data_IF_550806918086
#
_entry.id   IF_550806918086
#
_cell.length_a   1.000
_cell.length_b   1.000
_cell.length_c   1.000
_cell.angle_alpha   90.00
_cell.angle_beta   90.00
_cell.angle_gamma   90.00
#
_symmetry.space_group_name_H-M   'P 1'
#
loop_
_entity.id
_entity.type
_entity.pdbx_description
1 polymer ?
#
# COMPACT_ATOMS: atom_id res chain seq x y z
N UNK A 1 -17.74 -19.75 -8.54
CA UNK A 1 -16.34 -18.92 -8.13
C UNK A 1 -15.77 -18.45 -9.90
N UNK A 2 -15.11 -17.20 -9.73
CA UNK A 2 -14.90 -16.52 -10.77
C UNK A 2 -13.42 -16.56 -10.72
N UNK A 3 -12.19 -17.02 -11.25
CA UNK A 3 -10.88 -16.50 -11.69
C UNK A 3 -10.70 -15.93 -13.18
N UNK A 4 -9.82 -15.04 -12.90
CA UNK A 4 -9.35 -13.62 -13.75
C UNK A 4 -7.51 -14.08 -14.41
N UNK A 5 -7.41 -13.70 -15.21
CA UNK A 5 -5.75 -14.39 -15.55
C UNK A 5 -5.55 -12.65 -16.33
N UNK A 6 -4.38 -12.33 -15.92
CA UNK A 6 -4.08 -11.34 -16.59
C UNK A 6 -2.46 -11.25 -16.69
N UNK A 7 -2.30 -10.61 -17.70
CA UNK A 7 -0.29 -10.38 -17.55
C UNK A 7 0.40 -9.28 -16.50
N UNK A 8 1.23 -9.78 -16.01
CA UNK A 8 1.87 -8.92 -14.67
C UNK A 8 2.70 -7.64 -15.49
N UNK A 9 3.36 -6.95 -14.34
CA UNK A 9 4.50 -6.07 -14.42
C UNK A 9 5.61 -6.23 -15.79
N UNK A 10 5.86 -7.47 -15.68
CA UNK A 10 6.91 -7.98 -16.42
C UNK A 10 6.66 -9.63 -16.85
N UNK A 11 6.98 -9.55 -17.86
CA UNK A 11 7.10 -10.69 -18.71
C UNK A 11 7.10 -11.82 -18.26
N UNK A 12 7.31 -12.46 -17.23
CA UNK A 12 7.61 -13.74 -16.30
C UNK A 12 6.60 -13.54 -15.03
N UNK A 13 5.58 -12.72 -15.09
CA UNK A 13 4.65 -12.66 -13.93
C UNK A 13 3.24 -12.74 -14.35
N UNK A 14 2.40 -13.55 -13.80
CA UNK A 14 1.09 -13.35 -14.11
C UNK A 14 0.06 -13.29 -13.07
N UNK A 15 -0.55 -12.40 -13.10
CA UNK A 15 -1.60 -11.82 -11.95
C UNK A 15 -3.06 -12.80 -12.18
N UNK A 16 -3.59 -13.40 -11.15
CA UNK A 16 -4.36 -14.44 -10.88
C UNK A 16 -5.51 -13.58 -9.78
N UNK A 17 -6.70 -13.65 -10.29
CA UNK A 17 -7.59 -12.98 -9.54
C UNK A 17 -8.77 -13.97 -9.30
N UNK A 18 -8.84 -14.15 -7.91
CA UNK A 18 -10.12 -15.01 -7.59
C UNK A 18 -10.93 -14.12 -6.72
N UNK A 19 -12.72 -14.71 -7.02
CA UNK A 19 -13.80 -14.39 -6.71
C UNK A 19 -14.54 -15.27 -6.54
N UNK A 20 -14.92 -15.49 -4.81
CA UNK A 20 -15.70 -16.33 -4.48
C UNK A 20 -17.67 -15.75 -4.29
N UNK A 21 -18.30 -16.31 -4.77
CA UNK A 21 -19.80 -16.16 -4.33
C UNK A 21 -20.42 -17.12 -3.24
N UNK A 22 -20.98 -16.99 -2.59
CA UNK A 22 -21.70 -18.28 -1.74
C UNK A 22 -23.11 -17.92 -2.00
N UNK A 23 -23.61 -18.73 -2.36
CA UNK A 23 -25.34 -19.56 -2.22
C UNK A 23 -25.70 -20.15 -0.81
N UNK A 24 -27.01 -19.55 -0.38
CA UNK A 24 -27.47 -19.97 0.77
C UNK A 24 -28.70 -20.70 0.53
N UNK A 25 -28.74 -22.37 1.30
CA UNK A 25 -30.40 -22.07 1.19
C UNK A 25 -31.03 -21.93 1.83
N UNK A 26 -32.03 -20.94 1.51
CA UNK A 26 -33.09 -20.15 2.26
C UNK A 26 -34.44 -20.81 1.82
N UNK A 27 -35.02 -20.98 3.46
CA UNK A 27 -36.60 -21.45 3.38
C UNK A 27 -37.19 -20.18 2.73
N UNK A 28 -38.24 -20.94 2.27
CA UNK A 28 -39.36 -19.39 1.49
C UNK A 28 -40.35 -19.02 3.00
N UNK A 29 -39.91 -17.72 2.78
CA UNK A 29 -41.24 -17.29 3.78
C UNK A 29 -42.99 -17.83 4.47
N UNK A 30 -42.87 -18.79 5.25
CA UNK A 30 -44.62 -19.05 5.15
C UNK A 30 -45.79 -17.74 4.65
N UNK A 31 -46.72 -18.53 3.88
CA UNK A 31 -47.41 -17.53 3.64
C UNK A 31 -48.23 -17.27 4.61
N UNK A 32 -48.57 -17.82 6.17
CA UNK A 32 -49.01 -17.56 7.51
C UNK A 32 -47.77 -17.50 8.59
N UNK A 33 -48.09 -16.91 9.18
CA UNK A 33 -47.41 -16.53 10.51
C UNK A 33 -47.69 -18.03 11.41
N UNK A 34 -46.23 -18.62 11.29
CA UNK A 34 -46.38 -19.77 12.67
C UNK A 34 -46.25 -21.07 11.43
N UNK A 35 -46.55 -21.07 10.75
CA UNK A 35 -46.26 -22.82 9.78
C UNK A 35 -44.55 -22.59 9.84
N UNK A 36 -44.45 -23.83 8.83
CA UNK A 36 -42.69 -24.21 8.59
C UNK A 36 -42.48 -23.92 7.40
N UNK A 37 -41.38 -23.26 7.47
CA UNK A 37 -40.45 -23.38 6.21
C UNK A 37 -40.92 -25.04 4.79
N UNK A 38 -42.10 -24.61 3.91
CA UNK A 38 -42.17 -25.92 3.00
C UNK A 38 -41.49 -26.30 1.88
N UNK A 39 -40.92 -24.60 1.15
CA UNK A 39 -40.07 -24.82 -0.19
C UNK A 39 -38.67 -23.92 0.12
N UNK A 40 -38.09 -24.71 -0.15
CA UNK A 40 -36.23 -23.62 -0.21
C UNK A 40 -35.81 -23.25 -1.52
N UNK A 41 -34.93 -22.44 -1.79
CA UNK A 41 -34.11 -21.62 -2.97
C UNK A 41 -33.37 -21.32 -2.41
N UNK A 42 -31.86 -20.95 -3.28
CA UNK A 42 -30.72 -20.84 -3.09
C UNK A 42 -30.36 -18.66 -3.48
N UNK A 43 -30.10 -18.47 -2.11
CA UNK A 43 -30.30 -16.81 -2.65
C UNK A 43 -28.92 -16.73 -2.55
N UNK A 44 -28.83 -15.44 -3.03
CA UNK A 44 -27.47 -14.86 -2.77
C UNK A 44 -26.93 -14.90 -1.10
N UNK A 45 -26.41 -15.45 -0.66
CA UNK A 45 -25.59 -14.78 0.88
C UNK A 45 -24.87 -13.69 0.61
N UNK A 46 -24.51 -13.00 2.36
CA UNK A 46 -23.68 -11.98 2.46
C UNK A 46 -22.32 -12.61 1.55
N UNK A 47 -21.69 -11.33 1.24
CA UNK A 47 -20.36 -11.97 0.91
C UNK A 47 -19.52 -12.04 2.17
N UNK A 48 -18.40 -13.31 2.26
CA UNK A 48 -17.62 -13.79 2.69
C UNK A 48 -16.25 -13.74 2.44
N UNK A 49 -15.55 -12.69 3.04
CA UNK A 49 -13.69 -13.00 2.66
C UNK A 49 -12.87 -13.72 3.10
N UNK A 50 -13.49 -14.84 3.85
CA UNK A 50 -12.48 -15.72 4.33
C UNK A 50 -12.52 -16.86 3.24
N UNK A 51 -14.36 -17.00 2.13
CA UNK A 51 -14.33 -18.11 1.40
C UNK A 51 -13.11 -17.63 0.33
N UNK A 52 -12.93 -16.89 0.20
CA UNK A 52 -11.68 -15.90 -1.00
C UNK A 52 -10.67 -15.88 -0.99
N UNK A 53 -10.54 -15.97 0.46
CA UNK A 53 -8.83 -16.00 0.87
C UNK A 53 -8.28 -17.34 1.00
N UNK A 54 -9.62 -18.23 1.27
CA UNK A 54 -9.63 -20.10 1.19
C UNK A 54 -9.36 -20.70 -0.01
N UNK A 55 -10.35 -20.05 -1.23
CA UNK A 55 -10.03 -20.39 -2.38
C UNK A 55 -8.67 -20.13 -2.84
N UNK A 56 -8.23 -18.64 -2.96
CA UNK A 56 -6.75 -18.35 -3.18
C UNK A 56 -5.39 -19.09 -2.85
N UNK A 57 -6.04 -19.58 -1.68
CA UNK A 57 -4.75 -20.75 -0.98
C UNK A 57 -4.70 -21.89 -1.47
N UNK A 58 -5.60 -22.18 -1.28
CA UNK A 58 -6.17 -23.82 -2.20
C UNK A 58 -5.32 -23.67 -3.82
N UNK A 59 -6.01 -22.49 -4.42
CA UNK A 59 -5.42 -22.37 -6.09
C UNK A 59 -4.03 -22.07 -5.71
N UNK A 60 -3.31 -21.45 -4.51
CA UNK A 60 -1.94 -21.22 -4.29
C UNK A 60 -1.17 -22.91 -4.65
N UNK A 61 -1.45 -23.73 -3.52
CA UNK A 61 -1.42 -24.76 -3.40
C UNK A 61 -1.31 -25.75 -4.36
N UNK A 62 -2.45 -25.57 -4.90
CA UNK A 62 -1.92 -26.49 -6.16
C UNK A 62 -1.13 -25.86 -7.85
N UNK A 63 -1.05 -24.61 -7.68
CA UNK A 63 -0.31 -23.95 -8.49
C UNK A 63 1.21 -23.95 -8.00
N UNK A 64 1.77 -24.33 -6.72
CA UNK A 64 3.28 -24.24 -6.47
C UNK A 64 3.33 -25.59 -5.73
N UNK A 65 2.74 -26.50 -5.69
CA UNK A 65 2.46 -27.82 -5.01
C UNK A 65 3.04 -28.05 -3.44
N UNK A 66 2.64 -26.85 -3.12
CA UNK A 66 2.84 -26.66 -1.61
C UNK A 66 1.67 -27.10 -0.81
N UNK A 67 1.91 -27.45 0.42
CA UNK A 67 0.67 -27.91 1.12
C UNK A 67 -0.19 -26.44 1.60
N UNK A 68 -1.60 -26.68 2.00
CA UNK A 68 -2.88 -26.02 2.34
C UNK A 68 -1.84 -24.68 3.21
N UNK A 69 -1.45 -25.06 4.54
CA UNK A 69 -0.93 -24.11 5.51
C UNK A 69 0.71 -23.30 4.59
N UNK A 70 1.19 -23.76 3.87
CA UNK A 70 2.31 -22.65 3.53
C UNK A 70 1.48 -21.70 2.22
N UNK A 71 1.04 -22.19 1.46
CA UNK A 71 -0.35 -21.13 0.76
C UNK A 71 -1.19 -20.62 1.30
N UNK A 72 -1.94 -20.89 2.21
CA UNK A 72 -2.15 -19.60 2.97
C UNK A 72 -1.00 -18.30 3.69
N UNK A 73 0.28 -18.78 4.01
CA UNK A 73 0.84 -18.24 4.85
C UNK A 73 1.36 -17.32 3.55
N UNK A 74 1.82 -17.98 2.24
CA UNK A 74 2.22 -17.19 1.04
C UNK A 74 0.82 -16.05 0.44
N UNK A 75 -0.03 -16.55 0.90
CA UNK A 75 -1.10 -15.72 0.30
C UNK A 75 -1.15 -14.27 1.79
N UNK A 76 -0.89 -14.62 2.76
CA UNK A 76 -1.13 -13.35 3.79
C UNK A 76 0.25 -12.73 3.69
N UNK A 77 1.39 -13.22 3.43
CA UNK A 77 2.61 -12.94 2.66
C UNK A 77 2.16 -11.41 1.81
N UNK A 78 1.50 -11.89 0.82
CA UNK A 78 1.34 -11.02 -0.38
C UNK A 78 0.62 -10.05 -0.10
N UNK A 79 -0.34 -9.97 1.39
CA UNK A 79 -1.30 -8.72 1.81
C UNK A 79 -0.53 -7.49 2.76
N UNK A 80 1.24 -8.21 3.38
CA UNK A 80 2.10 -7.55 4.02
C UNK A 80 2.20 -6.08 3.02
N UNK A 81 2.24 -5.22 4.22
CA UNK A 81 2.74 -4.09 3.54
C UNK A 81 4.36 -3.94 2.66
N UNK A 82 4.01 -3.77 1.40
CA UNK A 82 5.26 -3.28 0.98
C UNK A 82 6.73 -2.40 1.26
N UNK A 83 6.07 -1.66 1.98
CA UNK A 83 6.99 -0.70 2.39
C UNK A 83 7.10 -0.37 3.99
N UNK A 84 7.35 -0.03 4.75
CA UNK A 84 7.90 0.30 5.95
C UNK A 84 8.68 1.58 6.74
N UNK A 85 8.36 2.12 7.61
CA UNK A 85 9.39 3.20 7.72
C UNK A 85 9.79 2.72 9.14
N UNK A 86 11.21 2.41 8.87
CA UNK A 86 12.37 2.40 9.91
C UNK A 86 12.84 3.84 10.58
N UNK A 87 12.54 3.73 11.97
CA UNK A 87 13.69 4.81 13.26
C UNK A 87 14.74 3.85 13.63
N UNK A 88 15.82 4.58 13.14
CA UNK A 88 16.54 4.12 14.18
C UNK A 88 17.27 5.52 15.36
N UNK A 89 16.95 5.23 16.95
CA UNK A 89 17.14 5.70 17.93
C UNK A 89 18.57 6.34 17.65
N UNK A 90 18.62 5.39 17.52
CA UNK A 90 20.71 5.88 18.19
C UNK A 90 21.32 6.85 17.28
N UNK A 91 20.79 6.63 15.88
CA UNK A 91 21.12 7.54 14.81
C UNK A 91 20.71 8.74 14.41
N UNK A 92 19.23 8.86 14.77
CA UNK A 92 18.58 9.70 14.40
C UNK A 92 18.15 9.75 13.24
N UNK A 93 17.77 8.50 12.32
CA UNK A 93 17.70 8.56 11.45
C UNK A 93 16.20 8.02 10.35
N UNK A 94 15.67 8.40 9.63
CA UNK A 94 14.20 7.85 9.20
C UNK A 94 14.37 7.41 7.99
N UNK A 95 13.86 6.32 7.60
CA UNK A 95 14.13 6.14 6.17
C UNK A 95 12.91 4.69 6.19
N UNK A 96 12.94 4.68 4.66
CA UNK A 96 11.39 3.73 3.59
C UNK A 96 12.12 2.42 3.50
N UNK A 97 12.04 1.39 3.72
CA UNK A 97 12.39 0.36 3.16
C UNK A 97 10.84 -0.24 2.39
N UNK A 98 11.39 -0.94 1.52
CA UNK A 98 10.66 -1.10 0.40
C UNK A 98 10.45 -2.50 -0.12
N UNK A 99 9.85 -3.13 -0.13
CA UNK A 99 10.13 -5.27 -0.05
C UNK A 99 10.58 -5.28 -2.25
N UNK A 100 10.70 -4.25 -3.00
CA UNK A 100 10.75 -4.60 -4.03
C UNK A 100 12.41 -4.22 -4.65
N UNK A 101 12.70 -4.21 -5.76
CA UNK A 101 14.01 -3.84 -6.62
C UNK A 101 14.03 -2.69 -7.04
N UNK A 102 15.13 -2.33 -6.98
CA UNK A 102 15.49 -0.48 -7.34
C UNK A 102 15.03 0.02 -8.53
N UNK A 103 15.16 -0.79 -9.29
CA UNK A 103 14.06 -0.10 -10.85
C UNK A 103 12.52 0.11 -10.71
N UNK A 104 11.56 -1.22 -9.79
CA UNK A 104 10.75 -0.73 -9.95
C UNK A 104 10.40 0.36 -8.55
N UNK A 105 10.94 0.73 -7.98
CA UNK A 105 11.02 1.74 -6.62
C UNK A 105 10.91 2.96 -7.23
N UNK A 106 12.19 3.13 -7.98
CA UNK A 106 12.33 4.62 -8.48
C UNK A 106 11.06 4.35 -9.21
N UNK A 107 10.54 4.09 -10.42
CA UNK A 107 9.21 4.15 -10.58
C UNK A 107 7.77 4.58 -9.95
N UNK A 108 7.73 3.69 -8.89
CA UNK A 108 6.72 3.32 -8.15
C UNK A 108 6.53 4.94 -6.92
N UNK A 109 7.96 5.11 -6.82
CA UNK A 109 8.45 6.69 -6.50
C UNK A 109 8.52 7.89 -6.77
N UNK A 110 8.47 7.96 -8.15
CA UNK A 110 8.01 8.67 -9.12
C UNK A 110 6.71 9.00 -9.09
N UNK A 111 5.82 7.92 -9.13
CA UNK A 111 4.26 8.57 -9.32
C UNK A 111 3.69 8.51 -7.86
N UNK A 112 4.15 7.87 -6.49
CA UNK A 112 3.90 8.46 -5.58
C UNK A 112 3.89 9.69 -5.05
N UNK A 113 5.37 10.49 -5.58
CA UNK A 113 5.53 12.66 -5.45
C UNK A 113 4.59 12.90 -6.39
N UNK A 114 4.40 12.57 -7.57
CA UNK A 114 3.39 13.37 -8.60
C UNK A 114 1.66 13.00 -7.66
N UNK A 115 1.73 12.17 -7.14
CA UNK A 115 0.08 11.88 -6.38
C UNK A 115 0.00 12.53 -5.31
N UNK A 116 1.30 12.93 -4.80
CA UNK A 116 1.27 13.57 -3.47
C UNK A 116 1.32 15.14 -3.77
N UNK A 117 1.43 15.60 -4.87
CA UNK A 117 1.48 17.34 -5.59
C UNK A 117 2.90 17.79 -5.64
N UNK A 118 3.84 16.60 -5.66
CA UNK A 118 5.27 17.14 -5.81
C UNK A 118 5.56 17.75 -7.35
N UNK A 119 6.01 18.71 -7.25
CA UNK A 119 6.57 19.52 -8.71
C UNK A 119 8.18 18.33 -8.67
N UNK A 120 8.71 17.80 -10.04
CA UNK A 120 9.79 17.43 -10.04
C UNK A 120 10.60 18.20 -10.13
N UNK A 121 11.94 18.83 -9.41
CA UNK A 121 12.56 19.60 -9.96
C UNK A 121 14.29 18.84 -10.59
N UNK A 122 14.81 17.91 -10.26
CA UNK A 122 15.84 16.99 -11.03
C UNK A 122 15.70 15.38 -10.71
N UNK A 123 15.89 14.43 -11.35
CA UNK A 123 15.75 13.38 -11.21
C UNK A 123 17.43 12.49 -11.90
N UNK A 124 18.01 11.37 -10.99
CA UNK A 124 18.92 10.87 -11.65
C UNK A 124 18.93 9.57 -11.12
N UNK A 125 18.43 8.33 -11.74
CA UNK A 125 18.68 6.98 -11.61
C UNK A 125 19.64 6.31 -11.51
N UNK A 126 20.51 7.17 -11.98
CA UNK A 126 21.94 6.78 -12.17
C UNK A 126 22.40 7.02 -10.94
N UNK A 127 22.13 8.06 -10.01
CA UNK A 127 22.68 8.24 -8.65
C UNK A 127 21.80 7.97 -7.25
N UNK A 128 20.73 7.41 -8.41
CA UNK A 128 19.64 7.56 -6.43
C UNK A 128 19.19 8.39 -6.51
N UNK A 129 19.06 9.42 -6.96
CA UNK A 129 18.38 10.95 -6.73
C UNK A 129 17.74 11.84 -7.31
N UNK A 130 16.60 11.96 -6.31
CA UNK A 130 15.54 12.57 -6.46
C UNK A 130 14.65 14.09 -6.01
N UNK A 131 15.26 14.98 -6.38
CA UNK A 131 14.93 16.57 -5.98
C UNK A 131 13.49 16.81 -6.65
N UNK A 132 12.77 17.19 -5.40
CA UNK A 132 11.55 17.81 -5.51
C UNK A 132 10.94 18.97 -4.99
N UNK A 133 9.78 19.92 -5.32
CA UNK A 133 9.24 20.89 -4.14
C UNK A 133 7.72 20.70 -4.33
N UNK A 134 7.48 21.16 -3.04
CA UNK A 134 5.72 20.98 -2.66
C UNK A 134 5.12 22.49 -2.44
N UNK A 135 4.19 22.91 -3.06
CA UNK A 135 3.83 24.17 -3.05
C UNK A 135 2.81 24.77 -1.57
N UNK A 136 2.60 23.45 -0.99
CA UNK A 136 1.66 23.76 0.55
C UNK A 136 2.13 22.44 1.08
N UNK A 137 3.14 22.71 1.13
CA UNK A 137 3.67 21.10 2.65
C UNK A 137 2.44 20.82 3.87
N UNK A 138 1.83 21.88 4.29
CA UNK A 138 0.73 21.91 5.23
C UNK A 138 -0.42 20.78 4.95
N UNK A 139 -0.55 20.32 3.77
CA UNK A 139 -1.68 19.00 3.30
C UNK A 139 -1.23 17.78 3.94
N UNK A 140 0.45 17.73 4.36
CA UNK A 140 0.60 16.33 4.99
C UNK A 140 0.06 16.23 6.93
N UNK A 141 -0.40 17.13 7.03
CA UNK A 141 -0.98 17.38 8.36
C UNK A 141 -2.57 17.38 8.63
N UNK A 142 -2.79 17.65 7.41
CA UNK A 142 -4.45 17.73 7.35
C UNK A 142 -5.30 16.93 8.24
N UNK A 143 -4.46 15.50 8.88
CA UNK A 143 -5.33 14.13 8.62
C UNK A 143 -5.23 13.86 10.03
N UNK A 144 -4.40 14.69 10.93
CA UNK A 144 -4.06 14.61 12.34
C UNK A 144 -3.18 13.83 12.88
N UNK A 145 -2.13 13.30 11.77
CA UNK A 145 -0.85 12.09 12.43
C UNK A 145 0.37 12.43 13.23
N UNK A 146 0.30 14.39 13.54
CA UNK A 146 1.70 14.40 14.08
C UNK A 146 0.62 15.22 15.76
N UNK A 147 0.96 14.26 16.69
CA UNK A 147 0.71 14.70 17.97
C UNK A 147 1.21 15.91 18.59
N UNK A 148 0.41 16.82 19.05
CA UNK A 148 0.32 18.22 19.85
C UNK A 148 0.91 19.25 18.35
N UNK A 149 1.01 19.10 17.45
CA UNK A 149 1.66 20.61 16.63
C UNK A 149 1.00 21.02 16.07
N UNK A 150 0.53 22.54 16.23
CA UNK A 150 -0.34 22.78 15.67
C UNK A 150 0.57 24.14 14.53
N UNK A 151 -0.15 23.24 13.33
CA UNK A 151 0.06 24.01 11.80
C UNK A 151 -0.79 24.91 11.48
N UNK A 152 -0.40 26.28 10.80
CA UNK A 152 -0.72 27.37 10.52
C UNK A 152 -1.09 26.72 8.83
N UNK A 153 -2.57 26.16 8.48
CA UNK A 153 -2.50 26.03 6.90
C UNK A 153 -3.09 26.92 6.21
N UNK A 154 -3.17 28.61 6.43
CA UNK A 154 -3.17 29.74 5.87
C UNK A 154 -2.14 30.23 5.76
N UNK A 155 -0.99 29.74 6.30
CA UNK A 155 0.43 30.42 5.95
C UNK A 155 1.43 29.95 4.75
N UNK A 156 1.81 30.99 3.62
CA UNK A 156 2.52 30.36 2.39
C UNK A 156 3.85 29.76 3.19
N UNK A 157 3.98 28.37 2.37
CA UNK A 157 5.03 27.81 2.85
C UNK A 157 5.24 27.17 1.42
N UNK A 158 6.45 26.74 1.00
CA UNK A 158 6.98 25.57 0.13
C UNK A 158 7.94 24.74 0.94
N UNK A 159 8.42 24.14 0.11
CA UNK A 159 9.16 22.90 0.59
C UNK A 159 9.84 22.21 -0.35
N UNK A 160 10.54 21.88 -0.69
CA UNK A 160 12.16 21.03 -1.03
C UNK A 160 12.64 20.01 -0.18
N UNK A 161 12.33 18.93 -1.06
CA UNK A 161 12.97 17.54 -0.43
C UNK A 161 13.61 16.50 -1.77
N UNK A 162 15.05 16.41 -0.62
CA UNK A 162 16.10 15.72 -1.89
C UNK A 162 16.03 14.00 -1.15
N UNK A 163 15.57 13.22 -1.68
CA UNK A 163 15.52 12.21 -1.78
C UNK A 163 16.81 11.01 -2.29
N UNK A 164 17.33 10.38 -1.53
CA UNK A 164 18.06 9.02 -1.91
C UNK A 164 17.78 7.66 -1.98
N UNK A 165 17.58 7.26 -2.90
CA UNK A 165 17.16 5.70 -3.43
C UNK A 165 18.36 4.68 -3.61
N UNK A 166 17.70 3.97 -2.86
CA UNK A 166 19.67 3.06 -2.72
C UNK A 166 19.22 1.28 -2.39
N UNK A 167 19.75 0.54 -3.86
CA UNK A 167 19.19 -0.94 -3.62
C UNK A 167 19.95 -1.44 -2.52
N UNK A 168 19.71 -2.26 -2.00
CA UNK A 168 20.11 -3.43 -0.62
C UNK A 168 20.55 -4.49 -1.32
N UNK A 169 21.50 -5.12 -0.42
CA UNK A 169 21.74 -6.39 -0.61
C UNK A 169 20.76 -7.90 -0.82
N UNK A 170 20.00 -7.63 -0.23
CA UNK A 170 18.70 -8.20 0.12
C UNK A 170 17.76 -8.23 -1.10
N UNK A 171 17.81 -7.62 -2.01
CA UNK A 171 16.50 -7.10 -3.11
C UNK A 171 15.93 -6.17 -3.08
N UNK A 172 15.46 -5.11 -1.43
CA UNK A 172 14.97 -4.75 -0.95
C UNK A 172 15.27 -3.10 -1.49
N UNK A 173 14.94 -2.06 -1.57
CA UNK A 173 15.27 -0.65 -1.82
C UNK A 173 15.10 -0.23 -0.46
N UNK A 174 16.37 0.85 -0.24
CA UNK A 174 16.16 1.95 1.08
C UNK A 174 15.83 3.27 0.11
N UNK A 175 14.82 3.87 0.59
CA UNK A 175 14.54 5.66 0.13
C UNK A 175 14.77 6.14 1.53
N UNK A 176 15.75 7.12 1.67
CA UNK A 176 16.35 8.10 2.57
C UNK A 176 15.79 9.61 2.39
N UNK A 177 15.25 10.50 3.06
CA UNK A 177 15.32 11.95 3.14
C UNK A 177 17.29 12.86 3.27
N UNK A 178 17.28 12.83 2.14
CA UNK A 178 18.62 13.28 2.43
C UNK A 178 19.04 14.82 2.74
N UNK A 179 17.77 15.94 2.10
CA UNK A 179 17.48 17.12 2.24
C UNK A 179 16.50 17.09 2.23
N UNK A 180 16.01 18.34 3.44
CA UNK A 180 14.33 18.88 3.36
C UNK A 180 14.66 20.41 3.79
N UNK A 181 14.20 21.31 3.24
CA UNK A 181 14.39 22.89 2.98
C UNK A 181 12.61 22.98 3.31
N UNK A 182 12.28 24.18 4.48
CA UNK A 182 10.96 24.64 4.34
C UNK A 182 10.62 25.66 4.38
N UNK A 183 10.48 26.57 2.94
CA UNK A 183 10.37 28.18 3.08
C UNK A 183 9.24 28.63 3.75
N UNK A 184 8.94 30.03 4.43
CA UNK A 184 7.94 30.24 4.75
C UNK A 184 7.57 30.11 6.14
N UNK A 185 8.16 29.25 6.95
CA UNK A 185 7.83 28.98 7.83
C UNK A 185 8.67 27.93 9.11
N UNK A 186 7.97 27.34 9.76
CA UNK A 186 8.35 25.84 10.53
C UNK A 186 7.17 24.88 10.50
N UNK A 187 8.04 23.34 10.17
CA UNK A 187 7.21 22.75 10.38
C UNK A 187 7.45 21.67 11.12
N UNK A 188 6.71 20.71 12.05
CA UNK A 188 6.84 19.91 12.83
C UNK A 188 7.45 18.58 12.10
N UNK A 189 8.75 17.88 12.86
CA UNK A 189 9.15 16.59 12.20
C UNK A 189 8.36 16.22 10.87
N UNK A 190 9.15 17.40 9.59
CA UNK A 190 8.82 17.36 8.62
C UNK A 190 9.18 16.25 7.32
N UNK A 191 10.37 15.61 8.15
CA UNK A 191 10.95 14.74 7.45
C UNK A 191 9.87 12.97 8.02
N UNK A 192 9.43 13.22 8.65
CA UNK A 192 8.42 11.97 9.40
C UNK A 192 7.05 12.35 8.71
N UNK A 193 6.64 13.51 8.99
CA UNK A 193 5.46 14.08 7.71
C UNK A 193 5.23 13.74 6.23
N UNK A 194 6.43 13.84 5.54
CA UNK A 194 6.60 13.42 4.33
C UNK A 194 6.35 11.98 3.96
N UNK A 195 7.72 11.57 4.82
CA UNK A 195 7.73 10.00 4.76
C UNK A 195 6.46 8.90 5.32
N UNK A 196 5.82 9.66 5.79
CA UNK A 196 4.31 8.49 6.11
C UNK A 196 3.41 8.90 4.77
N UNK A 197 3.30 10.24 4.72
CA UNK A 197 2.46 10.30 2.93
C UNK A 197 3.33 9.78 1.69
N UNK A 198 4.75 9.33 2.33
CA UNK A 198 5.16 8.44 0.96
C UNK A 198 4.88 7.19 1.10
N UNK A 199 5.24 6.88 2.32
CA UNK A 199 4.79 5.13 2.93
C UNK A 199 3.41 4.98 2.58
N UNK A 200 2.27 5.54 2.80
CA UNK A 200 0.65 5.64 2.42
C UNK A 200 0.53 4.91 0.78
N UNK A 201 1.19 5.87 -0.16
CA UNK A 201 1.17 5.97 -1.59
C UNK A 201 2.38 4.45 -2.46
N UNK A 202 3.08 4.07 -1.30
CA UNK A 202 3.97 3.09 -1.72
C UNK A 202 3.61 1.11 -0.99
N UNK A 203 2.58 1.36 -0.40
CA UNK A 203 1.47 0.02 0.07
C UNK A 203 0.48 -0.34 -1.32
#
# INVERSE_FOLDING_TARGET
MRIRIENGENKNQTLVFVTSQKMELTGEKPYFPGDDESSFKYANAKPDPTLTADMLARLTAYLSGKTEAESRALVAASFAPRSKIIFNKDKDERYLIVSQAYPQVWNRLGLALDRLGFNPVKSNQKDGEITVTHPYPQSFYADGAIRGAKVDMKQKMTMQLTLKVLPQKDGSTRIDVSEISVTGGTLPDDRFAVLSKINEQME
#
